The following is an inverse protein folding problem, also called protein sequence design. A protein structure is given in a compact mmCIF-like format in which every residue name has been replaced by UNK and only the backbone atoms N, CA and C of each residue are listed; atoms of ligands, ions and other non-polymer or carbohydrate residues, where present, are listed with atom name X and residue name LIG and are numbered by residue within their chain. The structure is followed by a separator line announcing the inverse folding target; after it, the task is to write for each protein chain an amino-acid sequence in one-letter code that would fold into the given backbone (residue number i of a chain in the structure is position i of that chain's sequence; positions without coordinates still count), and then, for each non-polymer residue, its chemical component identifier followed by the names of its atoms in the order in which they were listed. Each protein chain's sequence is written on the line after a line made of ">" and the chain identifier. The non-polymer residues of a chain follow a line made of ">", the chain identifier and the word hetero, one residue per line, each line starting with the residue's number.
data_IF_458684700630
#
_entry.id   IF_458684700630
#
_cell.length_a   1.000
_cell.length_b   1.000
_cell.length_c   1.000
_cell.angle_alpha   90.00
_cell.angle_beta   90.00
_cell.angle_gamma   90.00
#
_symmetry.space_group_name_H-M   'P 1'
#
loop_
_entity.id
_entity.type
_entity.pdbx_description
1 polymer ?
#
# COMPACT_ATOMS: atom_id res chain seq x y z
N UNK A 1 -12.42 -12.11 -3.86
CA UNK A 1 -13.38 -11.56 -4.41
C UNK A 1 -13.31 -10.08 -3.59
N UNK A 2 -13.62 -9.05 -5.18
CA UNK A 2 -14.12 -8.24 -4.67
C UNK A 2 -14.96 -7.64 -4.16
N UNK A 3 -15.22 -6.40 -3.30
CA UNK A 3 -16.73 -6.42 -3.25
C UNK A 3 -17.75 -5.21 -3.97
N UNK A 4 -19.16 -5.62 -4.11
CA UNK A 4 -19.47 -4.66 -5.27
C UNK A 4 -19.04 -3.20 -5.32
N UNK A 5 -18.89 -2.32 -3.91
CA UNK A 5 -18.74 -1.17 -3.88
C UNK A 5 -17.57 -0.71 -3.92
N UNK A 6 -16.20 -1.70 -4.39
CA UNK A 6 -15.03 -1.51 -4.17
C UNK A 6 -14.02 -0.01 -4.63
N UNK A 7 -14.84 0.35 -5.75
CA UNK A 7 -14.44 1.30 -6.39
C UNK A 7 -14.44 2.42 -5.49
N UNK A 8 -15.66 2.38 -4.99
CA UNK A 8 -15.64 3.91 -4.50
C UNK A 8 -14.98 4.41 -3.39
N UNK A 9 -15.28 3.32 -2.53
CA UNK A 9 -14.40 2.65 -1.38
C UNK A 9 -12.54 3.14 -1.77
N UNK A 10 -12.41 2.48 -2.40
CA UNK A 10 -11.05 2.42 -2.84
C UNK A 10 -10.98 4.28 -2.78
N UNK A 11 -11.28 5.10 -4.24
CA UNK A 11 -11.20 6.05 -3.92
C UNK A 11 -11.51 7.00 -3.04
N UNK A 12 -12.17 6.75 -2.07
CA UNK A 12 -12.41 7.14 -0.48
C UNK A 12 -11.42 7.03 0.17
N UNK A 13 -10.59 5.61 0.25
CA UNK A 13 -9.31 5.53 0.68
C UNK A 13 -8.31 6.01 0.14
N UNK A 14 -8.05 6.32 -0.67
CA UNK A 14 -6.93 7.61 -1.86
C UNK A 14 -7.18 8.84 -1.21
N UNK A 15 -8.21 9.21 -1.47
CA UNK A 15 -8.64 10.84 -0.74
C UNK A 15 -8.15 11.20 0.24
N UNK A 16 -8.74 10.09 1.68
CA UNK A 16 -8.31 9.86 2.82
C UNK A 16 -7.23 9.76 3.26
N UNK A 17 -6.41 9.44 2.41
CA UNK A 17 -4.66 9.13 2.98
C UNK A 17 -4.07 10.24 2.03
N UNK A 18 -4.56 11.24 1.39
CA UNK A 18 -3.51 12.54 0.34
C UNK A 18 -3.74 13.29 1.61
N UNK A 19 -5.48 13.24 2.47
CA UNK A 19 -5.74 14.53 3.18
C UNK A 19 -4.55 14.79 4.21
N UNK A 20 -4.18 13.29 5.17
CA UNK A 20 -3.73 12.93 6.26
C UNK A 20 -2.35 13.62 6.01
N UNK A 21 -1.38 13.76 7.10
CA UNK A 21 0.17 14.25 6.90
C UNK A 21 0.60 13.03 7.15
N UNK A 22 1.76 12.40 6.56
CA UNK A 22 2.83 11.48 6.53
C UNK A 22 3.01 11.10 7.98
N UNK A 23 2.67 9.99 8.46
CA UNK A 23 3.65 9.58 9.61
C UNK A 23 3.31 7.56 9.57
N UNK A 24 4.85 7.69 10.27
CA UNK A 24 5.20 6.33 9.97
C UNK A 24 3.74 5.27 11.31
N UNK A 25 3.15 3.90 10.28
CA UNK A 25 2.29 3.04 11.01
C UNK A 25 0.94 3.72 11.31
N UNK A 26 0.63 5.10 10.81
CA UNK A 26 -0.51 5.92 11.08
C UNK A 26 -0.58 6.37 12.42
N UNK A 27 -0.14 6.42 13.33
CA UNK A 27 0.25 7.20 14.67
C UNK A 27 0.20 8.89 13.73
N UNK A 28 -0.75 9.19 15.30
CA UNK A 28 -1.11 10.47 15.63
C UNK A 28 -2.23 11.36 14.25
N UNK A 29 -3.20 10.04 13.76
CA UNK A 29 -3.73 10.76 12.55
C UNK A 29 -3.22 10.74 11.29
N UNK A 30 -1.90 10.30 10.88
CA UNK A 30 -1.43 10.33 9.95
C UNK A 30 -1.51 9.21 9.26
N UNK A 31 -0.50 9.07 8.38
CA UNK A 31 -0.69 7.87 7.24
C UNK A 31 1.02 7.09 6.69
N UNK A 32 1.09 6.75 6.13
CA UNK A 32 2.01 5.73 5.27
C UNK A 32 1.82 4.86 4.34
N UNK A 33 3.12 4.90 3.25
CA UNK A 33 2.46 3.90 2.24
C UNK A 33 2.05 2.49 2.04
N UNK A 34 2.49 1.92 3.30
CA UNK A 34 1.53 0.52 4.21
C UNK A 34 0.42 0.87 4.63
N UNK A 35 0.22 1.53 5.42
CA UNK A 35 -1.37 1.68 5.57
C UNK A 35 -2.18 2.34 4.32
N UNK A 36 -1.43 3.35 3.30
CA UNK A 36 -2.42 3.46 2.58
C UNK A 36 -2.45 2.04 1.62
N UNK A 37 -1.74 1.35 1.24
CA UNK A 37 -1.67 -0.12 0.43
C UNK A 37 -2.77 -1.26 1.30
N UNK A 38 -2.73 -0.89 3.02
CA UNK A 38 -3.55 -2.00 3.62
C UNK A 38 -5.48 -1.56 3.66
N UNK A 39 -5.44 -0.39 3.77
CA UNK A 39 -7.01 0.27 3.42
C UNK A 39 -7.42 0.12 2.11
N UNK A 40 -6.56 0.14 1.17
CA UNK A 40 -7.13 -0.18 -0.43
C UNK A 40 -6.91 -1.35 0.11
N UNK A 41 -6.30 -2.91 0.39
CA UNK A 41 -6.92 -4.07 -0.01
C UNK A 41 -8.37 -4.40 0.61
N UNK A 42 -8.33 -3.37 1.84
CA UNK A 42 -9.29 -3.57 2.59
C UNK A 42 -10.84 -2.42 1.66
N UNK A 43 -10.62 -1.87 1.30
CA UNK A 43 -11.34 -0.93 0.21
C UNK A 43 -12.13 -2.11 -0.84
N UNK A 44 -11.07 -2.75 -1.27
CA UNK A 44 -11.51 -3.38 -2.30
C UNK A 44 -12.10 -5.50 -1.57
N UNK A 45 -11.26 -5.63 -0.92
CA UNK A 45 -11.44 -7.22 -0.42
C UNK A 45 -12.54 -7.20 1.00
N UNK A 46 -12.63 -6.23 1.63
CA UNK A 46 -13.16 -6.37 2.83
C UNK A 46 -12.53 -6.48 4.03
N UNK A 47 -10.97 -7.02 3.64
CA UNK A 47 -10.26 -7.32 4.84
C UNK A 47 -9.14 -6.46 4.35
N UNK A 48 -8.28 -6.40 6.21
CA UNK A 48 -7.11 -5.90 6.20
C UNK A 48 -6.28 -6.92 6.40
N UNK A 49 -5.28 -7.76 5.61
CA UNK A 49 -4.17 -8.97 6.14
C UNK A 49 -3.46 -8.15 7.03
N UNK A 50 -3.32 -6.73 7.71
CA UNK A 50 -1.91 -6.29 8.31
C UNK A 50 -2.77 -5.76 9.59
N UNK A 51 -3.94 -5.92 9.85
CA UNK A 51 -4.55 -4.86 10.80
C UNK A 51 -4.18 -5.15 11.87
N UNK A 52 -2.84 -5.77 12.26
CA UNK A 52 -2.46 -5.77 13.76
C UNK A 52 -0.72 -5.28 13.93
N UNK A 53 -0.46 -4.54 12.70
CA UNK A 53 0.47 -3.45 12.30
C UNK A 53 0.19 -2.32 12.70
N UNK A 54 -0.97 -1.60 12.54
CA UNK A 54 -1.89 -0.55 12.66
C UNK A 54 -1.16 0.10 13.96
N UNK A 55 -0.22 1.00 14.00
CA UNK A 55 -0.32 1.83 14.91
C UNK A 55 0.90 1.01 15.97
N UNK A 56 1.93 0.11 15.53
CA UNK A 56 2.79 -0.38 16.10
C UNK A 56 4.08 0.01 15.77
N UNK A 57 4.42 0.81 14.87
CA UNK A 57 5.68 1.40 14.40
C UNK A 57 5.25 3.06 14.31
N UNK A 58 6.89 3.86 14.63
CA UNK A 58 6.62 5.31 14.39
C UNK A 58 7.95 5.57 13.70
N UNK A 59 8.78 4.99 13.27
CA UNK A 59 9.71 5.13 12.36
C UNK A 59 9.93 4.10 11.41
N UNK A 60 10.45 3.96 10.17
CA UNK A 60 11.17 3.39 9.37
C UNK A 60 11.89 2.52 10.51
N UNK A 61 13.05 2.23 10.75
CA UNK A 61 13.56 1.23 11.36
C UNK A 61 12.57 0.67 12.15
N UNK A 62 11.83 1.23 12.84
CA UNK A 62 10.79 0.37 13.47
C UNK A 62 10.11 -0.54 12.73
N UNK A 63 9.23 -0.05 11.98
CA UNK A 63 8.52 -0.86 10.45
C UNK A 63 9.56 -2.12 10.25
N UNK A 64 10.94 -1.90 9.64
CA UNK A 64 11.45 -2.73 9.47
C UNK A 64 11.95 -4.12 10.98
N UNK A 65 11.98 -3.97 11.78
CA UNK A 65 12.19 -4.66 13.13
C UNK A 65 10.82 -5.31 12.99
N UNK A 66 9.73 -4.55 12.94
CA UNK A 66 8.11 -5.50 13.03
C UNK A 66 8.32 -6.58 11.54
N UNK A 67 8.61 -6.49 10.46
CA UNK A 67 8.75 -6.93 9.42
C UNK A 67 9.81 -8.42 9.31
N UNK A 68 10.86 -8.09 9.62
CA UNK A 68 11.96 -9.16 10.48
C UNK A 68 11.86 -9.60 11.28
N UNK A 69 10.93 -9.57 12.33
CA UNK A 69 9.92 -10.10 13.50
C UNK A 69 8.77 -11.62 12.64
N UNK A 70 8.73 -10.89 11.68
CA UNK A 70 7.59 -11.87 10.91
C UNK A 70 8.38 -12.98 9.46
N UNK A 71 9.56 -12.51 9.57
CA UNK A 71 10.08 -13.24 8.52
C UNK A 71 10.23 -12.50 7.57
N UNK A 72 10.13 -11.59 7.37
CA UNK A 72 9.81 -10.32 6.13
C UNK A 72 11.23 -9.66 5.71
N UNK A 73 11.66 -9.52 4.82
CA UNK A 73 13.00 -8.35 4.70
C UNK A 73 12.30 -7.30 4.60
N UNK A 74 11.27 -6.79 3.43
CA UNK A 74 10.77 -5.70 3.74
C UNK A 74 9.14 -6.10 2.69
N UNK A 75 8.74 -5.16 2.40
CA UNK A 75 7.12 -4.77 1.82
C UNK A 75 7.34 -5.87 0.81
N UNK A 76 8.13 -5.86 -0.23
CA UNK A 76 7.53 -7.31 -0.93
C UNK A 76 7.46 -8.18 -1.00
N UNK A 77 8.42 -8.82 0.78
CA UNK A 77 7.67 -10.03 1.15
C UNK A 77 6.46 -10.40 1.93
N UNK A 78 6.53 -9.01 2.34
CA UNK A 78 4.96 -9.06 3.25
C UNK A 78 3.91 -8.62 2.07
N UNK A 79 4.00 -8.34 1.00
CA UNK A 79 3.23 -8.23 -0.20
C UNK A 79 2.51 -9.53 -0.83
N UNK A 80 3.93 -10.39 -1.19
CA UNK A 80 4.14 -12.13 -1.41
C UNK A 80 3.18 -13.03 -0.68
N UNK A 81 3.25 -12.67 0.60
CA UNK A 81 2.65 -13.21 1.82
C UNK A 81 1.05 -13.41 1.62
N UNK A 82 0.53 -12.67 1.34
CA UNK A 82 -0.73 -12.61 1.14
C UNK A 82 -1.73 -12.04 -0.18
N UNK A 83 -0.90 -11.95 -1.49
CA UNK A 83 -1.49 -11.66 -2.44
C UNK A 83 -0.40 -12.16 -3.29
N UNK A 84 -1.72 -12.44 -4.14
CA UNK A 84 -0.82 -13.21 -5.55
C UNK A 84 -0.05 -12.01 -6.56
N UNK A 85 1.43 -12.27 -6.78
CA UNK A 85 1.91 -11.47 -7.87
C UNK A 85 1.54 -11.45 -9.33
N UNK A 86 1.73 -10.11 -9.77
CA UNK A 86 0.77 -10.12 -11.29
C UNK A 86 1.94 -9.31 -12.05
N UNK A 87 2.10 -9.41 -13.09
CA UNK A 87 3.07 -8.98 -14.12
C UNK A 87 2.65 -7.24 -14.08
N UNK A 88 3.72 -6.35 -14.11
CA UNK A 88 3.33 -4.84 -14.30
C UNK A 88 2.23 -4.56 -15.22
N UNK A 89 2.43 -4.98 -16.39
CA UNK A 89 1.56 -4.42 -17.54
C UNK A 89 -0.07 -5.37 -17.34
N UNK A 90 -0.41 -6.29 -16.64
CA UNK A 90 -1.73 -6.75 -16.31
C UNK A 90 -1.96 -6.10 -14.98
N UNK A 91 -1.29 -5.22 -14.55
CA UNK A 91 -1.67 -4.50 -12.97
C UNK A 91 -3.21 -3.98 -13.54
N UNK A 92 -4.30 -3.82 -12.30
CA UNK A 92 -5.39 -3.02 -12.45
C UNK A 92 -5.84 -2.30 -10.94
N UNK A 93 -6.69 -1.32 -11.42
CA UNK A 93 -7.20 -0.61 -10.46
C UNK A 93 -7.65 -1.63 -9.33
N UNK A 94 -7.12 -1.28 -8.59
CA UNK A 94 -6.99 -1.96 -6.95
C UNK A 94 -5.91 -2.50 -6.49
N UNK A 95 -4.96 -3.24 -7.22
CA UNK A 95 -3.95 -3.24 -7.02
C UNK A 95 -2.89 -3.03 -6.46
N UNK A 96 -1.77 -3.83 -5.99
CA UNK A 96 -0.43 -2.80 -4.91
C UNK A 96 0.48 -2.79 -5.81
N UNK A 97 1.20 -1.79 -5.86
CA UNK A 97 2.76 -1.52 -6.93
C UNK A 97 3.84 -1.54 -6.00
N UNK A 98 4.91 -1.64 -6.16
CA UNK A 98 5.96 -1.45 -5.41
C UNK A 98 6.49 -0.32 -6.74
N UNK A 99 7.72 0.34 -6.24
CA UNK A 99 8.01 1.63 -6.48
C UNK A 99 9.40 2.09 -5.50
N UNK A 100 10.38 2.68 -6.01
CA UNK A 100 10.86 3.91 -5.37
C UNK A 100 10.80 5.31 -5.39
N UNK A 101 11.07 5.88 -4.20
CA UNK A 101 10.38 7.06 -4.21
C UNK A 101 11.59 7.85 -3.21
N UNK A 102 12.19 8.94 -3.51
CA UNK A 102 12.85 9.63 -3.07
C UNK A 102 14.05 8.39 -1.67
N UNK A 103 14.54 7.48 -3.02
CA UNK A 103 15.71 6.88 -2.38
C UNK A 103 14.68 5.57 -1.50
N UNK A 104 13.90 5.16 -1.12
CA UNK A 104 13.58 4.34 -0.25
C UNK A 104 12.48 3.54 -1.02
N UNK A 105 12.02 2.44 -0.87
CA UNK A 105 11.03 1.29 -1.44
C UNK A 105 9.50 2.07 -0.85
N UNK A 106 8.72 2.44 -1.65
CA UNK A 106 7.21 2.77 -1.27
C UNK A 106 6.00 1.59 -1.99
N UNK A 107 5.22 1.58 -0.88
CA UNK A 107 3.66 0.97 -1.53
C UNK A 107 3.17 1.78 -2.22
N UNK A 108 2.46 1.83 -3.89
CA UNK A 108 1.55 2.40 -4.55
C UNK A 108 0.37 1.35 -4.67
N UNK A 109 -1.07 2.11 -4.72
CA UNK A 109 -2.27 1.50 -5.67
C UNK A 109 -2.60 2.08 -6.71
N UNK A 110 -2.52 0.62 -7.42
CA UNK A 110 -3.25 0.94 -9.07
C UNK A 110 -4.59 2.09 -9.01
N UNK A 111 -4.71 3.28 -9.65
CA UNK A 111 -5.82 4.07 -9.93
C UNK A 111 -6.77 3.75 -11.14
N UNK A 112 -5.77 3.28 -11.95
CA UNK A 112 -5.55 3.35 -13.51
C UNK A 112 -4.61 3.34 -14.13
N UNK A 113 -4.17 4.15 -15.57
CA UNK A 113 -2.85 4.51 -15.66
C UNK A 113 -1.77 5.30 -14.97
N UNK A 114 -1.97 5.23 -13.28
CA UNK A 114 -1.51 5.75 -12.31
C UNK A 114 -1.49 4.68 -11.02
N UNK A 115 -0.27 4.93 -10.57
CA UNK A 115 -0.68 4.39 -8.98
C UNK A 115 -0.16 5.49 -7.65
N UNK A 116 -1.02 5.41 -7.02
CA UNK A 116 -0.33 6.27 -5.77
C UNK A 116 -0.45 6.15 -4.56
N UNK A 117 0.61 6.75 -3.72
CA UNK A 117 1.32 5.70 -2.54
C UNK A 117 1.61 7.59 -1.72
N UNK A 118 1.90 7.19 -0.30
CA UNK A 118 2.33 7.84 0.49
C UNK A 118 3.91 8.00 0.92
N UNK A 119 4.55 8.69 0.55
CA UNK A 119 6.00 9.33 0.62
C UNK A 119 6.18 10.31 2.60
N UNK A 120 7.45 10.36 2.65
CA UNK A 120 7.58 11.59 3.71
C UNK A 120 7.49 12.70 3.23
N UNK A 121 7.50 12.72 1.94
CA UNK A 121 6.90 14.48 1.08
C UNK A 121 5.71 14.65 0.79
N UNK A 122 5.22 13.45 1.18
CA UNK A 122 3.66 13.40 0.81
C UNK A 122 3.01 12.59 0.17
N UNK A 123 1.98 12.62 -0.67
CA UNK A 123 1.89 12.12 -1.88
C UNK A 123 1.63 12.01 -2.73
N UNK A 124 2.81 10.81 -3.66
CA UNK A 124 2.84 10.40 -5.12
C UNK A 124 2.10 10.00 -6.06
N UNK A 125 2.22 10.37 -7.34
CA UNK A 125 1.32 9.52 -8.10
C UNK A 125 2.51 9.43 -9.27
N UNK A 126 2.15 8.23 -9.59
CA UNK A 126 3.27 7.43 -10.47
C UNK A 126 2.85 6.59 -11.75
N UNK A 127 3.14 6.81 -13.11
CA UNK A 127 2.72 5.75 -14.20
C UNK A 127 3.23 4.24 -14.11
N UNK A 128 1.75 3.53 -13.88
CA UNK A 128 2.09 1.66 -13.45
C UNK A 128 2.84 1.61 -14.46
N UNK A 129 3.91 1.70 -15.76
CA UNK A 129 4.96 1.47 -16.21
C UNK A 129 5.77 1.32 -15.36
N UNK A 130 6.05 2.12 -14.47
CA UNK A 130 7.63 2.75 -13.42
C UNK A 130 7.22 1.35 -12.25
N UNK A 131 6.77 1.03 -12.59
CA UNK A 131 6.36 0.07 -11.07
C UNK A 131 7.04 -1.11 -10.89
N UNK A 132 8.24 -1.66 -10.30
CA UNK A 132 9.26 -2.94 -10.80
C UNK A 132 8.10 -4.18 -9.65
N UNK A 133 7.30 -4.03 -8.96
CA UNK A 133 6.37 -4.88 -8.78
C UNK A 133 5.29 -4.66 -8.62
N UNK A 134 3.89 -6.15 -8.98
CA UNK A 134 2.63 -5.14 -8.52
C UNK A 134 1.87 -6.78 -8.02
N UNK A 135 1.11 -6.25 -7.02
CA UNK A 135 0.07 -7.46 -6.50
C UNK A 135 -0.98 -7.73 -6.43
N UNK A 136 -1.74 -8.55 -7.25
CA UNK A 136 -3.41 -8.32 -7.37
C UNK A 136 -4.11 -8.39 -6.20
N UNK A 137 -5.27 -7.82 -5.89
CA UNK A 137 -5.81 -7.42 -4.89
C UNK A 137 -7.08 -8.18 -4.85
N UNK A 138 -7.93 -8.85 -4.35
CA UNK A 138 -8.84 -9.77 -4.29
C UNK A 138 -9.06 -10.49 -6.20
N UNK A 139 -9.45 -11.70 -5.88
CA UNK A 139 -10.04 -12.22 -6.93
C UNK A 139 -10.97 -12.37 -7.82
#
# INVERSE_FOLDING_TARGET
>A
MRREDWQERLIEAVQQHAERPFSWGGTDGGTDCFMLAMDAAKAVTGTDPYADERGRYKTRIGALRRFRKRGFGWLEDAFAAVFEPVPVPLAQRGDIGLVEADGQDCAVVVIGAEAVGKSERGTIRVPVKTLRKAFKVGR
#
